data_IF_523793475036
#
_entry.id   IF_523793475036
#
_cell.length_a   1.000
_cell.length_b   1.000
_cell.length_c   1.000
_cell.angle_alpha   90.00
_cell.angle_beta   90.00
_cell.angle_gamma   90.00
#
_symmetry.space_group_name_H-M   'P 1'
#
loop_
_entity.id
_entity.type
_entity.pdbx_description
1 polymer ?
#
# COMPACT_ATOMS: atom_id res chain seq x y z
N UNK A 1 -4.42 14.03 -16.20
CA UNK A 1 -5.63 13.95 -15.41
C UNK A 1 -5.15 13.15 -14.32
N UNK A 2 -4.86 13.52 -13.30
CA UNK A 2 -4.12 12.40 -12.20
C UNK A 2 -5.09 11.19 -12.11
N UNK A 3 -4.14 9.61 -12.44
CA UNK A 3 -5.19 8.22 -12.42
C UNK A 3 -5.33 8.72 -11.19
N UNK A 4 -6.99 8.05 -10.80
CA UNK A 4 -6.52 7.57 -9.20
C UNK A 4 -6.49 6.42 -9.17
N UNK A 5 -5.55 6.12 -7.34
CA UNK A 5 -5.26 5.35 -7.11
C UNK A 5 -6.61 4.06 -6.87
N UNK A 6 -6.02 3.18 -7.13
CA UNK A 6 -6.92 1.76 -6.99
C UNK A 6 -7.54 1.87 -5.24
N UNK A 7 -8.29 1.86 -4.83
CA UNK A 7 -8.57 1.43 -3.43
C UNK A 7 -8.62 -0.07 -2.72
N UNK A 8 -8.51 -0.44 -3.51
CA UNK A 8 -8.38 -2.21 -3.31
C UNK A 8 -7.35 -2.82 -4.04
N UNK A 9 -6.74 -3.49 -2.89
CA UNK A 9 -5.68 -4.57 -2.71
C UNK A 9 -5.42 -5.03 -4.10
N UNK A 10 -4.08 -5.03 -4.73
CA UNK A 10 -3.83 -5.40 -5.62
C UNK A 10 -3.06 -7.34 -5.70
N UNK A 11 -3.15 -7.44 -4.72
CA UNK A 11 -2.97 -8.69 -4.57
C UNK A 11 -3.34 -10.03 -4.74
N UNK A 12 -3.13 -10.95 -4.96
CA UNK A 12 -4.06 -12.36 -5.60
C UNK A 12 -4.27 -12.66 -4.34
N UNK A 13 -5.97 -13.05 -4.65
CA UNK A 13 -6.86 -13.47 -3.62
C UNK A 13 -7.45 -12.36 -2.10
N UNK A 14 -6.58 -11.24 -2.18
CA UNK A 14 -6.83 -10.41 -0.95
C UNK A 14 -7.80 -9.55 -1.35
N UNK A 15 -8.73 -9.27 -0.76
CA UNK A 15 -10.36 -8.52 -0.80
C UNK A 15 -10.29 -7.71 -0.21
N UNK A 16 -9.55 -7.09 0.42
CA UNK A 16 -8.86 -5.42 0.95
C UNK A 16 -9.55 -4.57 0.06
N UNK A 17 -10.06 -3.45 0.23
CA UNK A 17 -10.99 -2.39 -0.21
C UNK A 17 -11.91 -3.00 -1.73
N UNK A 18 -11.91 -4.06 -1.42
CA UNK A 18 -13.04 -4.55 -2.15
C UNK A 18 -14.76 -4.00 -1.81
N UNK A 19 -15.36 -3.52 -2.72
CA UNK A 19 -16.75 -2.22 -1.99
C UNK A 19 -17.94 -3.91 -1.73
N UNK A 20 -17.68 -4.98 -2.06
CA UNK A 20 -18.60 -5.73 -1.63
C UNK A 20 -17.95 -6.21 -0.55
N UNK A 21 -16.93 -6.13 0.17
CA UNK A 21 -16.58 -7.13 1.32
C UNK A 21 -17.04 -5.75 2.31
N UNK A 22 -18.39 -6.35 2.98
CA UNK A 22 -19.06 -5.14 4.24
C UNK A 22 -18.13 -5.49 5.89
N UNK A 23 -17.95 -4.49 6.11
CA UNK A 23 -17.14 -4.60 7.63
C UNK A 23 -15.74 -5.05 7.71
N UNK A 24 -14.82 -5.03 6.68
CA UNK A 24 -13.38 -5.46 6.12
C UNK A 24 -12.81 -3.77 7.67
N UNK A 25 -11.53 -4.74 8.12
CA UNK A 25 -11.03 -3.33 8.73
C UNK A 25 -10.39 -2.36 7.90
N UNK A 26 -10.14 -1.27 8.51
CA UNK A 26 -9.77 -0.15 7.76
C UNK A 26 -8.11 -0.33 7.73
N UNK A 27 -7.90 -0.96 6.82
CA UNK A 27 -6.44 -1.46 6.64
C UNK A 27 -5.56 -0.18 5.18
N UNK A 28 -4.25 -0.07 5.84
CA UNK A 28 -3.74 1.30 5.03
C UNK A 28 -3.21 0.46 3.69
N UNK A 29 -3.42 1.26 2.32
CA UNK A 29 -2.86 0.85 1.77
C UNK A 29 -1.65 1.63 0.57
N UNK A 30 -0.70 1.07 0.13
CA UNK A 30 0.85 1.33 -0.34
C UNK A 30 0.14 1.66 -2.05
N UNK A 31 0.38 2.39 -2.13
CA UNK A 31 0.75 2.64 -3.49
C UNK A 31 2.19 1.84 -4.17
N UNK A 32 2.44 1.54 -5.80
CA UNK A 32 3.30 1.37 -6.03
C UNK A 32 4.36 2.05 -5.85
N UNK A 33 5.53 1.49 -6.05
CA UNK A 33 6.71 2.72 -5.90
C UNK A 33 6.28 3.17 -7.36
N UNK A 34 7.10 4.62 -7.75
CA UNK A 34 7.59 4.94 -8.72
C UNK A 34 9.02 4.19 -9.39
N UNK A 35 9.63 4.14 -8.68
CA UNK A 35 11.00 3.27 -8.96
C UNK A 35 10.66 2.31 -9.48
N UNK A 36 11.46 1.87 -10.71
CA UNK A 36 10.81 0.64 -11.57
C UNK A 36 11.82 -0.55 -10.88
N UNK A 37 13.13 -0.10 -10.21
CA UNK A 37 13.37 -1.47 -9.48
C UNK A 37 12.45 -2.05 -8.38
N UNK A 38 12.18 -1.05 -8.04
CA UNK A 38 11.29 -1.34 -6.39
C UNK A 38 9.94 -2.12 -7.68
N UNK A 39 9.80 -1.36 -8.29
CA UNK A 39 8.03 -2.07 -8.78
C UNK A 39 8.40 -3.45 -9.34
N UNK A 40 9.56 -3.40 -9.62
CA UNK A 40 10.10 -5.19 -10.17
C UNK A 40 9.74 -6.36 -9.06
N UNK A 41 10.50 -5.59 -7.94
CA UNK A 41 10.54 -6.65 -7.40
C UNK A 41 9.18 -6.72 -6.50
N UNK A 42 8.07 -5.85 -6.13
CA UNK A 42 6.71 -6.04 -6.12
C UNK A 42 6.23 -7.07 -6.62
N UNK A 43 6.35 -6.98 -8.12
CA UNK A 43 5.50 -7.41 -9.42
C UNK A 43 6.00 -9.23 -9.48
N UNK A 44 7.60 -9.16 -9.15
CA UNK A 44 7.83 -10.76 -8.86
C UNK A 44 7.51 -11.30 -7.54
N UNK A 45 7.32 -10.34 -6.29
CA UNK A 45 6.95 -11.15 -5.17
C UNK A 45 5.32 -11.25 -5.49
N UNK A 46 4.74 -10.69 -6.20
CA UNK A 46 2.85 -11.00 -5.98
C UNK A 46 3.16 -12.17 -7.10
N UNK A 47 3.48 -12.17 -7.98
CA UNK A 47 3.34 -13.58 -9.00
C UNK A 47 2.20 -13.51 -9.73
N UNK A 48 1.83 -12.73 -9.76
CA UNK A 48 0.44 -12.16 -10.87
C UNK A 48 0.81 -12.05 -12.06
N UNK A 49 0.23 -13.32 -12.74
CA UNK A 49 0.35 -13.54 -14.04
C UNK A 49 -0.52 -13.13 -15.09
N UNK A 50 -1.63 -12.91 -14.40
CA UNK A 50 -3.11 -12.31 -15.30
C UNK A 50 -3.03 -11.11 -15.44
N UNK A 51 -2.28 -9.88 -14.67
CA UNK A 51 -2.77 -8.52 -14.86
C UNK A 51 -0.77 -7.68 -14.20
N UNK A 52 -0.33 -7.14 -15.49
CA UNK A 52 0.53 -6.49 -14.56
C UNK A 52 0.61 -5.38 -13.69
N UNK A 53 1.60 -5.30 -13.02
CA UNK A 53 1.25 -4.18 -11.99
C UNK A 53 1.22 -2.48 -12.05
N UNK A 54 0.24 -2.24 -12.55
CA UNK A 54 0.33 -0.16 -12.74
C UNK A 54 0.22 0.43 -11.81
N UNK A 55 0.82 1.75 -12.13
CA UNK A 55 1.10 2.83 -11.25
C UNK A 55 0.26 3.10 -10.35
N UNK A 56 -1.03 3.04 -10.55
CA UNK A 56 -2.28 2.79 -10.18
C UNK A 56 -2.81 1.80 -8.81
N UNK A 57 -2.20 1.07 -9.48
CA UNK A 57 -2.30 -0.23 -8.10
C UNK A 57 -1.87 0.22 -6.36
N UNK A 58 -2.52 -0.76 -5.65
CA UNK A 58 -2.36 -0.30 -4.22
C UNK A 58 -1.99 -2.07 -3.70
N UNK A 59 -1.01 -1.73 -2.37
CA UNK A 59 -1.33 -3.32 -1.56
C UNK A 59 -1.20 -2.87 -0.44
N UNK A 60 -2.20 -3.81 0.61
CA UNK A 60 -2.88 -3.49 1.37
C UNK A 60 -1.27 -3.55 2.76
N UNK A 61 -1.23 -2.96 4.14
CA UNK A 61 -0.26 -3.72 5.25
C UNK A 61 -0.29 -4.91 5.28
N UNK A 62 -0.82 -5.72 5.22
CA UNK A 62 -1.12 -7.09 5.00
C UNK A 62 0.04 -7.96 4.67
N UNK A 63 0.63 -7.63 3.48
CA UNK A 63 1.58 -8.31 2.69
C UNK A 63 2.69 -7.61 3.03
N UNK A 64 3.06 -6.89 4.14
CA UNK A 64 4.45 -6.16 4.30
C UNK A 64 4.67 -6.75 5.86
N UNK A 65 5.66 -7.39 6.40
CA UNK A 65 6.33 -7.33 7.75
C UNK A 65 6.09 -6.19 8.64
N UNK A 66 4.85 -6.81 9.93
CA UNK A 66 4.88 -5.78 10.76
C UNK A 66 5.78 -4.43 10.91
N UNK A 67 7.22 -4.72 10.96
CA UNK A 67 7.94 -3.63 11.50
C UNK A 67 8.68 -2.96 10.08
N UNK A 68 7.97 -3.65 8.88
CA UNK A 68 8.24 -2.80 7.59
C UNK A 68 7.25 -1.82 7.16
N UNK A 69 6.79 -1.51 7.65
CA UNK A 69 5.45 -0.96 7.95
C UNK A 69 5.74 0.35 8.48
N UNK A 70 5.79 1.36 8.67
CA UNK A 70 6.24 3.03 9.62
C UNK A 70 4.48 3.49 9.66
N UNK A 71 4.19 3.34 10.43
CA UNK A 71 2.38 3.78 10.77
C UNK A 71 2.86 5.20 11.48
N UNK A 72 4.44 5.80 11.96
CA UNK A 72 4.12 6.89 12.47
C UNK A 72 4.29 8.07 11.71
N UNK A 73 3.30 8.90 12.44
CA UNK A 73 3.12 10.21 11.27
C UNK A 73 4.21 11.05 11.95
N UNK A 74 5.10 11.30 11.10
CA UNK A 74 6.04 12.58 11.61
C UNK A 74 5.25 13.81 11.10
N UNK A 75 4.87 14.54 11.80
CA UNK A 75 5.08 15.90 12.01
C UNK A 75 6.07 16.43 12.11
N UNK A 76 6.61 17.43 11.12
CA UNK A 76 7.92 18.30 11.10
C UNK A 76 7.24 19.50 11.42
N UNK A 77 7.77 19.54 12.96
CA UNK A 77 7.71 21.21 13.53
C UNK A 77 9.16 21.37 13.70
N UNK A 78 9.34 23.02 13.16
CA UNK A 78 10.48 23.38 13.11
C UNK A 78 12.06 23.16 12.94
N UNK A 79 11.67 21.97 12.22
CA UNK A 79 13.00 21.03 11.84
C UNK A 79 13.34 20.31 12.58
N UNK A 80 12.41 19.57 13.61
CA UNK A 80 12.51 18.17 14.69
C UNK A 80 11.48 17.42 14.35
N UNK A 81 11.59 16.48 13.89
CA UNK A 81 10.76 15.60 13.58
C UNK A 81 10.17 14.88 14.46
N UNK A 82 8.90 14.71 15.45
CA UNK A 82 7.90 13.97 16.15
C UNK A 82 7.61 13.32 15.50
N UNK A 83 7.59 11.74 16.18
CA UNK A 83 7.07 10.91 15.78
C UNK A 83 5.72 10.47 16.86
N UNK A 84 4.26 10.32 16.48
CA UNK A 84 3.40 10.13 17.19
C UNK A 84 2.63 8.96 16.76
N UNK A 85 2.65 7.99 17.74
CA UNK A 85 2.07 6.63 17.67
C UNK A 85 0.36 7.29 17.50
N UNK A 86 -0.09 6.54 16.13
CA UNK A 86 -1.80 7.42 16.39
C UNK A 86 -2.30 5.79 16.93
N UNK A 87 -3.25 6.04 18.11
CA UNK A 87 -3.82 4.58 18.70
C UNK A 87 -5.17 4.67 17.68
#
# INVERSE_FOLDING_TARGET
MPRHRQNHCYAPGCQTGYVFVKGAPKISLFGVPKDQARRKVWENSLHRADKPLDDTSAVCELHFEPGSVNKDYVHMIQGQGVRIRCG
#
